data_IF_884506832120
#
_entry.id   IF_884506832120
#
_cell.length_a   1.000
_cell.length_b   1.000
_cell.length_c   1.000
_cell.angle_alpha   90.00
_cell.angle_beta   90.00
_cell.angle_gamma   90.00
#
_symmetry.space_group_name_H-M   'P 1'
#
loop_
_entity.id
_entity.type
_entity.pdbx_description
1 polymer ?
#
# COMPACT_ATOMS: atom_id res chain seq x y z
N UNK A 1 0.05 -7.23 19.51
CA UNK A 1 0.49 -7.73 18.42
C UNK A 1 1.65 -8.23 18.17
N UNK A 2 1.53 -9.44 17.56
CA UNK A 2 2.92 -9.78 16.93
C UNK A 2 3.10 -9.68 15.68
N UNK A 3 4.11 -8.88 14.98
CA UNK A 3 4.32 -8.91 13.61
C UNK A 3 5.52 -9.68 13.81
N UNK A 4 5.17 -10.21 12.60
CA UNK A 4 6.25 -11.55 11.68
C UNK A 4 7.18 -10.45 10.47
N UNK A 5 7.94 -10.56 11.08
CA UNK A 5 9.03 -9.44 10.19
C UNK A 5 10.14 -10.35 9.08
N UNK A 6 9.53 -10.11 7.78
CA UNK A 6 10.35 -11.13 6.75
C UNK A 6 11.08 -10.03 5.97
N UNK A 7 12.53 -9.52 6.73
CA UNK A 7 12.75 -8.15 6.44
C UNK A 7 13.54 -8.46 4.76
N UNK A 8 13.97 -9.77 4.58
CA UNK A 8 14.81 -9.61 3.61
C UNK A 8 14.09 -9.95 2.10
N UNK A 9 12.81 -10.27 2.45
CA UNK A 9 11.51 -9.67 1.52
C UNK A 9 10.90 -8.82 1.80
N UNK A 10 11.12 -7.75 2.56
CA UNK A 10 10.58 -6.36 2.46
C UNK A 10 8.99 -7.12 3.51
N UNK A 11 8.49 -7.72 3.90
CA UNK A 11 7.37 -8.21 4.24
C UNK A 11 7.37 -7.81 5.89
N UNK A 12 5.93 -7.29 6.05
CA UNK A 12 5.39 -7.20 7.68
C UNK A 12 4.17 -7.46 7.76
N UNK A 13 4.07 -8.54 8.64
CA UNK A 13 2.27 -9.24 8.79
C UNK A 13 2.04 -9.34 10.04
N UNK A 14 0.91 -8.36 10.30
CA UNK A 14 0.38 -8.70 11.57
C UNK A 14 -0.78 -9.35 11.69
N UNK A 15 -1.38 -10.42 12.62
CA UNK A 15 -2.21 -10.97 12.42
C UNK A 15 -2.97 -10.58 14.17
N UNK A 16 -4.71 -11.03 13.55
CA UNK A 16 -5.47 -10.67 14.83
C UNK A 16 -5.73 -11.87 16.21
N UNK A 17 -6.17 -11.75 16.56
CA UNK A 17 -6.28 -12.71 17.99
C UNK A 17 -7.15 -14.15 17.48
N UNK A 18 -7.79 -14.67 16.08
CA UNK A 18 -7.69 -15.54 16.07
C UNK A 18 -6.53 -16.21 15.12
N UNK A 19 -5.47 -15.98 15.04
CA UNK A 19 -4.12 -16.39 13.93
C UNK A 19 -4.30 -15.62 12.65
N UNK A 20 -5.11 -14.43 12.16
CA UNK A 20 -5.57 -14.91 10.83
C UNK A 20 -4.45 -13.40 10.29
N UNK A 21 -4.11 -13.66 9.20
CA UNK A 21 -3.25 -12.16 8.75
C UNK A 21 -4.15 -11.29 8.48
N UNK A 22 -4.46 -10.16 9.46
CA UNK A 22 -5.39 -8.75 8.81
C UNK A 22 -4.73 -7.44 8.37
N UNK A 23 -3.41 -7.52 8.43
CA UNK A 23 -2.47 -6.22 7.67
C UNK A 23 -1.42 -6.68 7.07
N UNK A 24 -0.67 -6.32 6.34
CA UNK A 24 0.40 -6.59 5.36
C UNK A 24 1.03 -5.60 4.85
N UNK A 25 2.33 -5.17 5.16
CA UNK A 25 2.85 -3.87 5.22
C UNK A 25 4.10 -4.46 3.91
N UNK A 26 4.35 -4.04 2.50
CA UNK A 26 4.87 -4.09 1.82
C UNK A 26 6.18 -3.20 1.56
N UNK A 27 7.53 -3.05 1.44
CA UNK A 27 8.23 -2.58 1.16
C UNK A 27 9.15 -2.67 -0.11
N UNK A 28 10.10 -1.38 -0.72
CA UNK A 28 10.46 -1.73 -2.01
C UNK A 28 11.01 -2.34 -2.66
N UNK A 29 12.07 -3.22 -1.53
CA UNK A 29 12.48 -4.79 -1.49
C UNK A 29 11.34 -5.62 -2.56
N UNK A 30 10.14 -5.52 -2.59
CA UNK A 30 9.22 -6.42 -3.20
C UNK A 30 8.97 -5.98 -4.30
N UNK A 31 8.78 -6.52 -5.39
CA UNK A 31 7.64 -6.14 -6.71
C UNK A 31 6.54 -6.41 -6.50
N UNK A 32 5.47 -5.52 -6.18
CA UNK A 32 4.38 -5.18 -6.00
C UNK A 32 3.74 -4.63 -6.96
N UNK A 33 2.56 -5.41 -7.41
CA UNK A 33 1.90 -4.90 -8.70
C UNK A 33 0.34 -5.17 -8.68
N UNK A 34 -0.57 -4.08 -8.86
CA UNK A 34 -1.59 -4.41 -9.21
C UNK A 34 -2.40 -4.23 -11.00
N UNK A 35 -2.64 -6.10 -10.96
CA UNK A 35 -2.32 -5.89 -12.41
C UNK A 35 -0.83 -5.90 -13.16
N UNK A 36 -0.94 -4.71 -14.21
CA UNK A 36 0.05 -4.49 -14.87
C UNK A 36 0.43 -3.07 -14.51
N UNK A 37 0.00 -2.64 -13.21
CA UNK A 37 0.82 -1.43 -12.76
C UNK A 37 1.75 -2.00 -11.34
N UNK A 38 2.68 -1.65 -11.83
CA UNK A 38 4.11 -1.91 -10.54
C UNK A 38 3.78 -0.76 -9.62
N UNK A 39 3.76 -1.20 -8.70
CA UNK A 39 3.08 0.14 -7.63
C UNK A 39 4.66 0.66 -7.06
N UNK A 40 5.56 0.40 -6.25
CA UNK A 40 6.57 0.57 -5.53
C UNK A 40 7.93 1.32 -6.47
N UNK A 41 8.80 2.02 -5.61
CA UNK A 41 10.00 2.80 -6.07
C UNK A 41 9.46 3.22 -7.89
N UNK A 42 8.22 3.96 -7.90
CA UNK A 42 7.81 5.04 -9.11
C UNK A 42 7.17 6.31 -8.06
N UNK A 43 7.08 7.12 -9.50
CA UNK A 43 6.11 8.24 -8.96
C UNK A 43 5.30 8.03 -8.59
N UNK A 44 4.33 8.31 -6.92
CA UNK A 44 3.53 8.80 -6.93
C UNK A 44 2.29 9.03 -7.48
N UNK A 45 2.82 10.40 -7.64
CA UNK A 45 1.46 11.14 -9.11
C UNK A 45 1.44 10.08 -10.12
N UNK A 46 2.29 9.60 -10.70
CA UNK A 46 2.22 8.31 -11.85
C UNK A 46 1.39 7.68 -11.68
N UNK A 47 1.34 6.72 -10.40
CA UNK A 47 0.78 5.50 -9.91
C UNK A 47 -0.51 5.39 -9.40
N UNK A 48 -0.69 7.17 -9.04
CA UNK A 48 -2.32 7.41 -8.55
C UNK A 48 -2.89 7.26 -9.74
N UNK A 49 -2.40 8.23 -11.10
CA UNK A 49 -3.20 8.61 -11.99
C UNK A 49 -3.47 7.49 -12.79
N UNK A 50 -2.79 5.99 -12.81
CA UNK A 50 -2.41 4.94 -13.71
C UNK A 50 -3.67 4.24 -13.05
N UNK A 51 -4.04 4.16 -11.91
CA UNK A 51 -4.81 3.37 -10.90
C UNK A 51 -5.92 3.84 -11.01
N UNK A 52 -6.31 5.60 -11.11
CA UNK A 52 -7.51 6.24 -11.44
C UNK A 52 -8.00 5.92 -12.92
N UNK A 53 -7.20 5.80 -13.98
CA UNK A 53 -7.16 5.33 -15.51
C UNK A 53 -7.92 4.06 -15.35
N UNK A 54 -7.06 2.93 -14.64
CA UNK A 54 -8.04 1.76 -14.18
C UNK A 54 -9.11 1.19 -13.29
N UNK A 55 -9.99 2.76 -13.26
CA UNK A 55 -11.30 2.52 -12.58
C UNK A 55 -11.18 2.89 -11.15
N UNK A 56 -9.69 2.86 -10.89
CA UNK A 56 -10.08 2.79 -9.10
C UNK A 56 -10.36 4.23 -8.29
N UNK A 57 -11.12 4.55 -7.57
CA UNK A 57 -11.16 5.82 -6.41
C UNK A 57 -10.70 5.71 -5.43
N UNK A 58 -9.49 6.42 -4.98
CA UNK A 58 -8.59 6.52 -3.89
C UNK A 58 -9.12 7.60 -2.79
N UNK A 59 -8.56 7.53 -1.71
CA UNK A 59 -8.62 8.59 -0.59
C UNK A 59 -7.40 9.55 -0.48
N UNK A 60 -7.15 10.73 -1.02
CA UNK A 60 -5.89 10.89 -0.54
C UNK A 60 -5.67 11.77 0.59
N UNK A 61 -4.59 11.35 1.44
CA UNK A 61 -4.10 12.48 2.74
C UNK A 61 -2.46 13.13 2.27
N UNK A 62 -2.01 13.40 3.97
CA UNK A 62 -0.59 13.87 3.91
C UNK A 62 0.16 12.29 4.12
N UNK A 63 -0.21 11.39 3.94
CA UNK A 63 0.62 9.91 4.00
C UNK A 63 0.57 9.26 2.94
N UNK A 64 -0.42 9.60 1.83
CA UNK A 64 -0.65 8.97 0.72
C UNK A 64 -2.07 8.95 -0.10
N UNK A 65 -2.18 7.44 0.00
CA UNK A 65 -3.96 7.60 -0.69
C UNK A 65 -4.44 5.58 -0.18
N UNK A 66 -5.32 6.26 -0.15
CA UNK A 66 -6.23 4.47 0.78
C UNK A 66 -7.75 4.63 -0.51
N UNK A 67 -7.50 2.89 -0.77
CA UNK A 67 -8.24 2.30 -1.94
C UNK A 67 -9.31 1.17 -0.56
N UNK A 68 -10.14 1.74 -0.26
CA UNK A 68 -10.87 1.25 0.63
C UNK A 68 -11.72 0.30 0.06
N UNK A 69 -12.31 0.17 -1.22
CA UNK A 69 -13.17 -0.77 -1.77
C UNK A 69 -12.43 -2.07 -2.38
N UNK A 70 -11.04 -2.06 -1.92
CA UNK A 70 -9.86 -3.00 -3.14
C UNK A 70 -8.86 -3.23 -1.48
N UNK A 71 -8.95 -2.77 -0.06
CA UNK A 71 -8.28 -2.88 0.91
C UNK A 71 -7.00 -3.18 0.93
N UNK A 72 -6.62 -2.33 -0.10
CA UNK A 72 -4.87 -1.69 -0.14
C UNK A 72 -4.62 0.13 -0.13
N UNK A 73 -3.62 0.13 0.76
CA UNK A 73 -3.46 2.21 0.54
C UNK A 73 -1.31 2.41 -0.12
N UNK A 74 -1.52 3.38 -0.74
CA UNK A 74 -0.13 3.21 -1.16
C UNK A 74 0.40 4.23 0.11
N UNK A 75 1.91 4.41 0.74
CA UNK A 75 2.55 5.46 1.34
C UNK A 75 3.51 5.96 0.34
N UNK A 76 3.36 7.15 1.02
CA UNK A 76 4.38 7.87 0.32
C UNK A 76 4.37 8.97 1.63
N UNK A 77 5.74 9.48 1.83
CA UNK A 77 6.17 10.45 2.94
C UNK A 77 6.22 11.63 2.85
N UNK A 78 5.78 12.26 1.38
CA UNK A 78 5.71 13.59 1.01
C UNK A 78 4.56 14.05 -0.92
N UNK A 79 3.93 13.37 -0.63
CA UNK A 79 2.58 12.94 -1.73
C UNK A 79 2.40 14.30 -2.85
N UNK A 80 2.49 15.00 -2.05
CA UNK A 80 2.26 16.59 -2.64
C UNK A 80 3.49 17.09 -3.47
N UNK A 81 5.01 16.63 -3.22
CA UNK A 81 5.74 16.72 -3.60
C UNK A 81 5.96 15.96 -5.27
N UNK A 82 6.75 16.74 -6.37
CA UNK A 82 6.59 16.41 -7.85
C UNK A 82 7.64 15.23 -7.83
N UNK A 83 8.62 14.74 -6.98
CA UNK A 83 9.68 13.86 -7.02
C UNK A 83 9.63 13.03 -5.88
N UNK A 84 8.49 13.07 -5.25
CA UNK A 84 7.88 11.75 -4.35
C UNK A 84 7.66 10.53 -5.23
N UNK A 85 8.08 9.21 -4.72
CA UNK A 85 7.81 7.76 -5.07
C UNK A 85 6.59 7.19 -3.93
N UNK A 86 6.17 6.07 -4.35
CA UNK A 86 5.53 5.25 -3.31
C UNK A 86 6.91 4.30 -2.87
N UNK A 87 6.59 4.65 -1.21
CA UNK A 87 7.26 3.87 -0.60
C UNK A 87 7.14 2.52 -0.06
N UNK A 88 5.80 2.46 0.54
CA UNK A 88 5.19 1.35 0.66
C UNK A 88 3.80 0.68 0.45
N UNK A 89 3.39 0.06 0.41
CA UNK A 89 2.30 -0.93 0.04
C UNK A 89 1.14 -1.38 1.42
N UNK A 90 0.18 -1.16 1.43
CA UNK A 90 -0.38 -2.11 2.75
C UNK A 90 -1.66 -2.14 2.27
N UNK A 91 -1.67 -3.96 2.58
CA UNK A 91 -2.98 -4.58 2.06
C UNK A 91 -3.60 -4.91 3.23
N UNK A 92 -4.92 -5.05 3.95
CA UNK A 92 -5.62 -4.89 5.00
C UNK A 92 -6.96 -5.92 4.25
N UNK A 93 -7.07 -6.45 5.89
CA UNK A 93 -8.72 -7.03 5.98
C UNK A 93 -10.13 -5.73 5.72
N UNK A 94 -11.00 -6.32 4.77
CA UNK A 94 -12.13 -5.05 5.16
C UNK A 94 -12.87 -4.81 6.42
N UNK A 95 -12.79 -3.64 6.09
CA UNK A 95 -13.34 -3.03 7.71
C UNK A 95 -12.07 -2.53 8.64
N UNK A 96 -10.84 -2.45 8.25
CA UNK A 96 -9.47 -2.27 9.10
C UNK A 96 -9.72 -1.13 9.72
N UNK A 97 -10.40 -0.02 9.50
CA UNK A 97 -10.01 1.23 9.43
C UNK A 97 -11.33 1.42 9.60
N UNK A 98 -12.62 0.90 9.92
CA UNK A 98 -13.65 1.03 10.34
C UNK A 98 -13.85 1.55 12.30
#
# INVERSE_FOLDING_TARGET
MLTDHYVDLGLFLDFNDSDRLEFLEVTPVAGVFLGSVPLLGRSYREVVAELREAGLSGSEDESGVEYSDQCFALFCSAPFEDDSIVEGVTVFAPGYYD
#
